data_IF_676609112639
#
_entry.id   IF_676609112639
#
_cell.length_a   1.000
_cell.length_b   1.000
_cell.length_c   1.000
_cell.angle_alpha   90.00
_cell.angle_beta   90.00
_cell.angle_gamma   90.00
#
_symmetry.space_group_name_H-M   'P 1'
#
loop_
_entity.id
_entity.type
_entity.pdbx_description
1 polymer ?
#
# COMPACT_ATOMS: atom_id res chain seq x y z
N UNK A 1 -14.69 12.16 11.13
CA UNK A 1 -15.98 11.71 11.00
C UNK A 1 -16.12 11.82 9.32
N UNK A 2 -16.40 10.33 8.82
CA UNK A 2 -16.58 10.18 7.71
C UNK A 2 -17.76 10.89 7.18
N UNK A 3 -18.21 10.85 5.93
CA UNK A 3 -19.49 11.58 5.67
C UNK A 3 -20.59 11.11 5.89
N UNK A 4 -20.70 9.98 5.99
CA UNK A 4 -21.12 9.17 7.03
C UNK A 4 -22.33 9.60 8.64
N UNK A 5 -20.94 9.36 9.10
CA UNK A 5 -21.41 9.96 10.40
C UNK A 5 -22.04 11.62 10.71
N UNK A 6 -21.19 12.44 9.89
CA UNK A 6 -22.18 13.52 9.86
C UNK A 6 -23.06 13.73 9.38
N UNK A 7 -23.62 13.20 8.76
CA UNK A 7 -25.34 12.96 7.82
C UNK A 7 -26.12 11.89 9.02
N UNK A 8 -25.90 10.81 9.61
CA UNK A 8 -26.63 9.84 10.12
C UNK A 8 -26.96 10.59 11.76
N UNK A 9 -26.30 11.39 11.91
CA UNK A 9 -26.34 12.75 12.92
C UNK A 9 -27.15 13.77 13.11
N UNK A 10 -27.68 13.63 11.53
CA UNK A 10 -28.76 14.63 11.34
C UNK A 10 -30.33 14.21 11.03
N UNK A 11 -30.34 13.36 10.47
CA UNK A 11 -31.36 12.69 9.59
C UNK A 11 -31.38 10.89 10.47
N UNK A 12 -32.76 10.74 10.89
CA UNK A 12 -33.18 9.40 10.88
C UNK A 12 -33.24 9.20 9.71
N UNK A 13 -32.35 7.78 9.38
CA UNK A 13 -32.07 7.27 8.05
C UNK A 13 -33.25 6.47 7.44
N UNK A 14 -34.87 6.56 7.87
CA UNK A 14 -35.80 5.67 8.25
C UNK A 14 -36.82 5.82 6.58
N UNK A 15 -36.58 6.91 5.71
CA UNK A 15 -37.39 6.64 4.36
C UNK A 15 -36.96 7.47 3.38
N UNK A 16 -36.17 6.82 2.61
CA UNK A 16 -35.91 7.35 0.79
C UNK A 16 -36.27 6.54 0.01
N UNK A 17 -37.43 6.88 -0.60
CA UNK A 17 -37.94 6.05 -1.93
C UNK A 17 -36.79 6.13 -3.13
N UNK A 18 -36.25 4.94 -3.39
CA UNK A 18 -34.93 5.02 -4.54
C UNK A 18 -35.73 4.65 -5.35
N UNK A 19 -35.57 5.17 -6.91
CA UNK A 19 -36.12 5.18 -8.07
C UNK A 19 -35.44 4.98 -9.22
N UNK A 20 -35.15 3.87 -10.01
CA UNK A 20 -34.04 4.04 -10.97
C UNK A 20 -35.13 5.18 -12.66
N UNK A 21 -33.69 5.60 -12.62
CA UNK A 21 -34.45 7.24 -14.03
C UNK A 21 -33.38 6.91 -14.39
N UNK A 22 -33.37 8.31 -15.62
CA UNK A 22 -31.87 8.86 -16.04
C UNK A 22 -32.14 10.34 -16.16
N UNK A 23 -30.98 10.94 -15.64
CA UNK A 23 -31.09 12.22 -15.60
C UNK A 23 -29.62 12.74 -17.00
N UNK A 24 -30.66 13.64 -17.31
CA UNK A 24 -29.88 14.44 -18.77
C UNK A 24 -28.72 15.00 -18.79
N UNK A 25 -28.46 15.77 -17.32
CA UNK A 25 -27.43 16.49 -17.12
C UNK A 25 -26.08 15.62 -16.74
N UNK A 26 -24.91 15.61 -17.20
CA UNK A 26 -23.99 14.85 -16.52
C UNK A 26 -23.72 15.41 -14.89
N UNK A 27 -23.08 15.01 -14.15
CA UNK A 27 -23.16 15.13 -12.48
C UNK A 27 -21.86 16.25 -13.02
N UNK A 28 -20.93 16.23 -13.48
CA UNK A 28 -19.95 17.05 -13.73
C UNK A 28 -19.54 17.22 -15.38
N UNK A 29 -18.76 18.15 -15.78
CA UNK A 29 -18.15 18.37 -16.89
C UNK A 29 -17.03 17.99 -17.11
N UNK A 30 -16.81 16.30 -17.62
CA UNK A 30 -15.76 15.77 -18.08
C UNK A 30 -15.20 16.41 -19.26
N UNK A 31 -14.00 16.86 -18.65
CA UNK A 31 -13.15 17.11 -19.95
C UNK A 31 -12.03 16.46 -19.81
N UNK A 32 -11.98 15.93 -20.81
CA UNK A 32 -10.93 14.65 -21.01
C UNK A 32 -9.38 15.03 -20.30
N UNK A 33 -9.02 15.84 -19.41
CA UNK A 33 -7.88 16.64 -19.10
C UNK A 33 -7.61 16.68 -17.45
N UNK A 34 -9.04 15.95 -16.54
CA UNK A 34 -8.74 16.21 -15.62
C UNK A 34 -8.19 15.04 -13.93
N UNK A 35 -7.34 15.60 -14.26
CA UNK A 35 -6.48 15.55 -13.12
C UNK A 35 -5.28 15.50 -12.11
N UNK A 36 -5.06 14.15 -12.26
CA UNK A 36 -3.87 13.88 -11.19
C UNK A 36 -2.48 14.96 -10.93
N UNK A 37 -2.85 15.95 -11.70
CA UNK A 37 -2.18 17.01 -11.28
C UNK A 37 -0.75 17.14 -10.98
N UNK A 38 -0.36 17.59 -10.26
CA UNK A 38 1.13 17.75 -9.96
C UNK A 38 1.91 16.64 -8.91
N UNK A 39 1.44 16.08 -8.52
CA UNK A 39 1.82 14.77 -7.38
C UNK A 39 1.38 13.20 -7.84
N UNK A 40 1.33 12.85 -9.38
CA UNK A 40 1.25 11.35 -9.65
C UNK A 40 2.66 11.03 -9.29
N UNK A 41 3.77 11.45 -8.55
CA UNK A 41 5.00 10.87 -8.95
C UNK A 41 5.89 10.87 -7.28
N UNK A 42 5.59 11.91 -6.60
CA UNK A 42 5.50 11.83 -5.19
C UNK A 42 5.99 10.43 -4.79
N UNK A 43 5.16 9.61 -5.74
CA UNK A 43 5.11 8.07 -4.99
C UNK A 43 6.61 7.48 -5.89
N UNK A 44 7.64 8.13 -6.24
CA UNK A 44 8.50 7.59 -7.28
C UNK A 44 10.06 8.00 -6.36
N UNK A 45 9.74 8.76 -4.93
CA UNK A 45 10.85 9.87 -4.55
C UNK A 45 11.82 8.11 -3.90
N UNK A 46 11.21 7.21 -3.68
CA UNK A 46 12.16 5.96 -3.17
C UNK A 46 12.96 5.13 -3.87
N UNK A 47 13.10 5.46 -5.29
CA UNK A 47 13.81 4.25 -5.87
C UNK A 47 15.56 5.13 -5.63
N UNK A 48 16.30 5.55 -5.01
CA UNK A 48 17.32 6.67 -4.69
C UNK A 48 18.60 5.65 -4.22
N UNK A 49 17.88 3.77 -3.89
CA UNK A 49 18.67 3.52 -2.56
C UNK A 49 19.92 2.63 -3.55
N UNK A 50 19.69 2.29 -4.93
CA UNK A 50 21.03 1.12 -5.22
C UNK A 50 21.08 1.82 -7.20
N UNK A 51 21.56 3.08 -7.79
CA UNK A 51 21.94 3.71 -8.85
C UNK A 51 22.90 3.01 -9.52
N UNK A 52 24.20 2.68 -9.07
CA UNK A 52 25.76 2.94 -9.79
C UNK A 52 25.42 1.64 -11.18
N UNK A 53 24.58 0.53 -10.72
CA UNK A 53 24.41 -0.36 -11.79
C UNK A 53 23.37 0.13 -12.85
N UNK A 54 22.66 1.08 -12.41
CA UNK A 54 21.80 0.73 -13.93
C UNK A 54 21.71 2.56 -14.47
N UNK A 55 22.82 2.92 -14.27
CA UNK A 55 23.21 4.07 -15.05
C UNK A 55 24.33 3.10 -16.35
N UNK A 56 23.94 3.54 -17.51
CA UNK A 56 24.62 2.96 -18.46
C UNK A 56 25.35 4.04 -19.94
N UNK A 57 24.08 5.38 -19.70
CA UNK A 57 25.09 6.02 -20.42
C UNK A 57 24.55 7.78 -20.17
N UNK A 58 25.32 8.65 -20.21
CA UNK A 58 24.89 10.16 -19.75
C UNK A 58 24.96 10.55 -20.92
N UNK A 59 24.35 12.20 -20.78
CA UNK A 59 23.75 13.27 -22.02
C UNK A 59 24.63 14.58 -21.25
N UNK A 60 25.78 15.05 -21.86
CA UNK A 60 26.64 16.16 -21.88
C UNK A 60 25.74 17.11 -21.77
N UNK A 61 25.58 18.53 -21.35
CA UNK A 61 25.48 19.75 -21.57
C UNK A 61 24.84 20.38 -22.77
N UNK A 62 24.25 20.89 -22.94
CA UNK A 62 23.97 21.32 -24.51
C UNK A 62 22.84 19.82 -25.42
N UNK A 63 22.92 18.99 -24.73
CA UNK A 63 22.40 17.82 -25.75
C UNK A 63 20.65 18.37 -25.28
N UNK A 64 20.08 18.75 -26.79
CA UNK A 64 18.26 18.42 -27.03
C UNK A 64 17.60 17.44 -26.73
N UNK A 65 16.56 16.96 -26.15
CA UNK A 65 16.05 16.45 -25.99
C UNK A 65 14.41 16.79 -26.10
N UNK A 66 13.38 15.71 -26.60
CA UNK A 66 11.90 15.53 -26.62
C UNK A 66 11.41 14.53 -24.88
N UNK A 67 10.14 15.55 -24.73
CA UNK A 67 9.44 14.80 -23.62
C UNK A 67 8.07 15.04 -23.65
N UNK A 68 7.68 13.97 -24.20
CA UNK A 68 5.81 14.04 -24.76
C UNK A 68 4.80 14.93 -24.08
N UNK A 69 4.28 15.55 -24.65
CA UNK A 69 2.89 16.62 -24.16
C UNK A 69 2.26 15.93 -23.32
N UNK A 70 1.67 14.56 -22.87
CA UNK A 70 1.08 13.91 -21.61
C UNK A 70 1.74 14.34 -20.18
N UNK A 71 3.10 14.52 -20.01
CA UNK A 71 3.74 14.59 -19.29
C UNK A 71 4.44 15.98 -18.90
N UNK A 72 3.80 16.87 -19.50
CA UNK A 72 4.24 18.40 -19.26
C UNK A 72 3.14 19.12 -18.42
N UNK A 73 1.59 19.26 -18.33
CA UNK A 73 1.36 19.49 -17.75
C UNK A 73 1.23 19.71 -16.08
N UNK A 74 2.09 17.91 -15.97
CA UNK A 74 1.88 17.41 -14.81
C UNK A 74 3.15 17.99 -13.81
N UNK A 75 4.10 18.73 -14.25
CA UNK A 75 5.53 18.91 -13.61
C UNK A 75 5.73 20.27 -13.73
N UNK A 76 4.91 20.59 -12.69
CA UNK A 76 4.97 22.25 -12.02
C UNK A 76 6.16 22.18 -10.93
N UNK A 77 6.65 21.43 -10.61
CA UNK A 77 7.34 21.47 -9.22
C UNK A 77 8.73 20.75 -9.96
N UNK A 78 10.24 21.54 -9.44
CA UNK A 78 11.30 21.74 -10.13
C UNK A 78 12.22 20.15 -9.50
N UNK A 79 11.30 18.94 -9.06
CA UNK A 79 12.17 17.99 -8.11
C UNK A 79 11.98 16.72 -8.76
N UNK A 80 11.64 16.37 -10.14
CA UNK A 80 10.61 15.14 -10.60
C UNK A 80 11.88 14.40 -11.53
N UNK A 81 12.03 13.24 -11.76
CA UNK A 81 12.71 12.99 -13.20
C UNK A 81 11.33 12.51 -14.34
N UNK A 82 11.77 12.83 -16.03
CA UNK A 82 11.33 13.44 -16.79
C UNK A 82 11.57 12.28 -17.99
N UNK A 83 10.90 11.30 -18.68
CA UNK A 83 11.08 10.83 -19.22
C UNK A 83 11.57 11.35 -20.77
N UNK A 84 12.44 11.13 -21.58
CA UNK A 84 13.06 11.71 -22.76
C UNK A 84 13.03 10.95 -23.98
N UNK A 85 13.42 11.25 -24.80
CA UNK A 85 13.75 11.31 -26.12
C UNK A 85 15.03 11.97 -26.41
N UNK A 86 15.95 11.44 -26.75
CA UNK A 86 17.33 12.00 -27.29
C UNK A 86 17.11 12.72 -28.48
N UNK A 87 16.99 14.27 -29.23
CA UNK A 87 17.32 14.56 -30.34
C UNK A 87 18.47 15.04 -30.92
N UNK A 88 19.11 15.50 -29.86
CA UNK A 88 20.49 15.76 -30.56
C UNK A 88 21.20 16.09 -29.14
N UNK A 89 22.74 15.34 -29.45
CA UNK A 89 23.88 15.21 -28.57
C UNK A 89 24.90 16.17 -29.26
N UNK A 90 25.15 17.47 -28.17
CA UNK A 90 26.56 17.75 -28.46
C UNK A 90 27.90 16.49 -29.10
N UNK A 91 28.74 17.16 -30.41
CA UNK A 91 29.87 16.90 -30.29
C UNK A 91 30.94 16.49 -29.14
N UNK A 92 31.66 15.52 -29.09
CA UNK A 92 32.49 15.42 -28.02
C UNK A 92 33.88 15.98 -28.02
N UNK A 93 34.00 17.06 -28.86
CA UNK A 93 34.36 17.86 -28.88
C UNK A 93 34.46 19.29 -27.70
N UNK A 94 33.11 19.05 -27.32
CA UNK A 94 32.70 20.41 -26.09
C UNK A 94 33.57 20.06 -24.64
N UNK A 95 33.08 18.29 -24.83
CA UNK A 95 33.38 17.51 -23.81
C UNK A 95 35.02 17.72 -23.55
N UNK A 96 35.53 17.19 -24.32
CA UNK A 96 37.14 17.61 -24.44
C UNK A 96 37.63 19.29 -23.70
N UNK A 97 36.71 20.41 -24.27
CA UNK A 97 37.52 21.50 -23.77
C UNK A 97 36.91 21.87 -22.30
N UNK A 98 35.74 21.18 -21.61
CA UNK A 98 35.55 21.16 -20.49
C UNK A 98 36.36 20.25 -19.49
N UNK A 99 36.65 19.32 -20.09
CA UNK A 99 37.77 18.21 -19.30
C UNK A 99 39.55 18.93 -19.56
N UNK A 100 39.41 19.75 -20.85
CA UNK A 100 41.18 20.18 -20.71
C UNK A 100 41.13 21.28 -20.10
N UNK A 101 40.41 21.99 -19.30
CA UNK A 101 40.43 23.55 -18.33
C UNK A 101 41.55 22.49 -17.94
N UNK A 102 42.62 23.01 -18.04
CA UNK A 102 43.94 22.84 -17.42
C UNK A 102 43.91 23.54 -15.63
N UNK A 103 44.43 23.58 -14.85
CA UNK A 103 44.59 24.12 -13.57
C UNK A 103 45.67 25.89 -14.35
N UNK A 104 44.94 26.71 -14.07
CA UNK A 104 46.30 28.05 -14.05
C UNK A 104 46.40 28.18 -12.96
N UNK A 105 47.89 28.09 -12.90
CA UNK A 105 48.78 28.36 -11.84
C UNK A 105 48.49 30.18 -11.63
N UNK A 106 48.04 30.60 -10.23
CA UNK A 106 48.02 32.19 -10.01
C UNK A 106 49.61 32.88 -9.87
N UNK A 107 49.63 33.87 -9.94
CA UNK A 107 51.05 34.62 -9.36
C UNK A 107 51.60 34.07 -8.56
N UNK A 108 50.80 33.57 -7.46
CA UNK A 108 50.80 33.16 -5.96
C UNK A 108 51.74 31.72 -6.00
N UNK A 109 51.92 31.34 -6.75
CA UNK A 109 52.11 29.87 -6.96
C UNK A 109 51.01 28.90 -6.46
N UNK A 110 49.61 29.39 -6.01
CA UNK A 110 48.84 29.00 -5.52
C UNK A 110 47.75 27.43 -6.42
N UNK A 111 47.82 26.85 -6.79
CA UNK A 111 46.73 25.94 -7.31
C UNK A 111 45.15 26.30 -7.13
N UNK A 112 44.53 26.92 -7.99
CA UNK A 112 43.17 27.47 -7.83
C UNK A 112 42.81 26.44 -8.96
N UNK A 113 41.88 25.20 -8.24
CA UNK A 113 41.32 24.04 -8.90
C UNK A 113 39.88 24.62 -9.47
N UNK A 114 39.90 25.08 -10.80
CA UNK A 114 38.83 25.41 -11.44
C UNK A 114 37.83 24.30 -11.12
N UNK A 115 36.63 25.18 -10.47
CA UNK A 115 35.91 23.95 -9.79
C UNK A 115 34.79 23.11 -10.74
N UNK A 116 34.98 22.71 -12.34
CA UNK A 116 34.33 21.73 -13.07
C UNK A 116 34.95 20.30 -12.73
N UNK A 117 36.06 20.10 -12.47
CA UNK A 117 36.55 18.21 -12.36
C UNK A 117 35.47 17.56 -11.47
N UNK A 118 34.53 18.27 -10.21
CA UNK A 118 34.05 17.47 -9.70
C UNK A 118 32.60 17.56 -10.45
N UNK A 119 32.46 18.25 -11.41
CA UNK A 119 30.85 17.94 -11.90
C UNK A 119 30.93 16.73 -12.51
N UNK A 120 32.22 15.72 -13.07
CA UNK A 120 32.18 14.87 -13.92
C UNK A 120 32.46 13.74 -12.92
N UNK A 121 32.87 13.34 -11.73
CA UNK A 121 33.08 12.22 -11.29
C UNK A 121 32.12 11.23 -11.49
N UNK A 122 30.81 12.17 -11.39
CA UNK A 122 29.54 11.00 -11.31
C UNK A 122 29.02 10.45 -12.67
N UNK A 123 29.72 10.69 -13.38
CA UNK A 123 30.11 10.28 -15.07
C UNK A 123 30.80 9.10 -15.51
N UNK A 124 31.77 8.79 -14.15
CA UNK A 124 32.82 8.04 -14.70
C UNK A 124 32.46 6.71 -15.14
N UNK A 125 32.52 5.90 -16.21
CA UNK A 125 32.26 5.12 -16.68
C UNK A 125 30.89 4.67 -17.46
N UNK A 126 30.27 5.52 -17.74
CA UNK A 126 29.21 5.97 -18.28
C UNK A 126 29.01 6.38 -19.76
N UNK A 127 28.74 5.15 -20.87
CA UNK A 127 28.89 5.83 -22.09
C UNK A 127 27.82 6.70 -22.56
N UNK A 128 28.62 7.57 -23.92
CA UNK A 128 27.62 9.12 -24.26
C UNK A 128 26.35 8.54 -24.87
N UNK A 129 24.96 8.80 -24.43
CA UNK A 129 23.91 8.91 -25.08
C UNK A 129 24.08 9.46 -26.46
N UNK A 130 22.80 9.30 -27.35
CA UNK A 130 22.90 9.75 -28.97
C UNK A 130 21.75 10.26 -29.50
N UNK A 131 20.93 10.41 -30.48
CA UNK A 131 19.99 10.39 -31.29
C UNK A 131 19.36 8.86 -31.21
N UNK A 132 18.25 9.44 -30.85
CA UNK A 132 16.96 7.88 -30.40
C UNK A 132 17.27 7.45 -29.76
N UNK A 133 18.02 7.53 -28.60
CA UNK A 133 18.01 7.18 -26.92
C UNK A 133 17.08 7.55 -26.51
N UNK A 134 16.23 6.79 -25.60
CA UNK A 134 15.08 6.65 -24.57
C UNK A 134 15.67 6.44 -23.31
N UNK A 135 15.34 7.40 -22.24
CA UNK A 135 15.25 7.34 -20.83
C UNK A 135 14.88 8.32 -20.09
N UNK A 136 15.63 8.42 -18.89
CA UNK A 136 14.61 9.42 -17.83
C UNK A 136 15.79 10.31 -17.46
N UNK A 137 15.79 11.87 -17.38
CA UNK A 137 16.20 12.93 -16.44
C UNK A 137 15.65 13.63 -16.05
N UNK A 138 16.47 13.88 -14.54
CA UNK A 138 16.56 15.18 -14.10
C UNK A 138 15.83 16.30 -14.28
N UNK A 139 14.11 17.03 -13.97
CA UNK A 139 13.72 17.96 -14.41
C UNK A 139 14.16 19.21 -14.26
N UNK A 140 15.21 19.23 -12.91
CA UNK A 140 15.77 20.46 -12.75
C UNK A 140 17.22 20.42 -13.93
N UNK A 141 17.77 19.74 -14.27
CA UNK A 141 18.78 19.63 -15.49
C UNK A 141 18.61 20.04 -17.11
N UNK A 142 16.89 20.20 -17.05
CA UNK A 142 15.81 20.86 -18.26
C UNK A 142 15.63 22.20 -18.32
N UNK A 143 16.09 22.69 -19.38
CA UNK A 143 15.89 24.03 -19.51
C UNK A 143 15.18 24.09 -20.68
N UNK A 144 13.54 24.84 -20.77
CA UNK A 144 12.85 24.40 -21.67
C UNK A 144 13.54 25.50 -23.17
N UNK A 145 13.44 24.64 -24.44
CA UNK A 145 13.86 25.30 -25.27
C UNK A 145 12.47 25.83 -26.52
N UNK A 146 11.44 24.49 -26.22
CA UNK A 146 10.23 24.53 -26.93
C UNK A 146 8.85 24.22 -26.48
N UNK A 147 7.75 23.87 -26.80
CA UNK A 147 6.67 23.17 -26.22
C UNK A 147 6.70 22.18 -25.65
N UNK A 148 7.47 21.27 -26.56
CA UNK A 148 7.95 19.93 -25.73
C UNK A 148 9.67 19.39 -25.70
N UNK A 149 10.49 20.32 -26.24
CA UNK A 149 11.92 20.31 -26.74
C UNK A 149 12.73 21.05 -24.90
N UNK A 150 13.61 20.61 -24.91
CA UNK A 150 14.45 20.66 -23.76
C UNK A 150 16.27 20.72 -23.88
N UNK A 151 16.74 21.97 -23.74
CA UNK A 151 18.08 21.43 -23.58
C UNK A 151 18.43 21.30 -22.12
N UNK A 152 19.67 20.13 -22.42
CA UNK A 152 20.09 19.88 -21.10
C UNK A 152 21.10 21.35 -19.99
N UNK A 153 20.89 21.66 -18.75
CA UNK A 153 21.80 23.07 -18.67
C UNK A 153 22.95 22.12 -18.04
N UNK A 154 23.13 20.88 -17.56
CA UNK A 154 23.68 20.14 -16.52
C UNK A 154 23.92 18.78 -17.20
N UNK A 155 25.39 18.26 -17.03
CA UNK A 155 25.34 16.99 -17.65
C UNK A 155 24.49 15.54 -16.45
N UNK A 156 23.79 14.86 -17.20
CA UNK A 156 22.56 14.03 -16.84
C UNK A 156 22.90 12.80 -17.42
N UNK A 157 22.80 11.98 -16.30
CA UNK A 157 22.64 10.35 -16.36
C UNK A 157 21.28 9.96 -17.20
N UNK A 158 21.26 9.20 -18.12
CA UNK A 158 20.35 8.54 -18.79
C UNK A 158 19.69 7.40 -18.09
N UNK A 159 19.10 7.40 -17.40
CA UNK A 159 18.27 6.55 -16.68
C UNK A 159 17.61 5.23 -17.66
N UNK A 160 17.72 3.93 -17.69
CA UNK A 160 17.14 3.05 -17.71
C UNK A 160 15.86 2.27 -16.97
N UNK A 161 16.06 3.00 -15.86
CA UNK A 161 14.29 2.21 -15.05
C UNK A 161 13.41 2.32 -15.64
N UNK A 162 12.76 1.04 -16.22
CA UNK A 162 11.22 1.38 -16.42
C UNK A 162 10.68 1.88 -15.63
N UNK A 163 9.82 2.98 -15.81
CA UNK A 163 8.54 2.96 -14.77
C UNK A 163 7.51 1.62 -15.15
N UNK A 164 7.03 1.88 -14.13
CA UNK A 164 6.61 0.13 -13.63
C UNK A 164 5.58 0.05 -14.96
N UNK A 165 5.55 -1.09 -15.77
CA UNK A 165 4.61 -1.97 -16.56
C UNK A 165 3.40 -0.77 -15.88
N UNK A 166 2.62 -0.68 -16.82
CA UNK A 166 1.13 -0.06 -16.42
C UNK A 166 0.81 -1.24 -16.64
N UNK A 167 -0.03 -1.59 -14.94
CA UNK A 167 -0.78 -2.43 -14.62
C UNK A 167 -2.57 -1.88 -15.04
N UNK A 168 -2.89 -3.05 -16.10
CA UNK A 168 -4.18 -2.90 -17.02
C UNK A 168 -4.87 -1.30 -16.41
N UNK A 169 -5.18 -0.11 -16.56
CA UNK A 169 -5.58 0.67 -16.40
C UNK A 169 -7.13 0.17 -16.32
N UNK A 170 -7.36 0.61 -14.76
CA UNK A 170 -8.96 0.73 -14.43
C UNK A 170 -9.76 2.09 -15.03
N UNK A 171 -10.57 2.09 -15.58
CA UNK A 171 -11.18 3.40 -15.44
C UNK A 171 -12.66 3.61 -15.73
N UNK A 172 -12.78 4.35 -14.71
CA UNK A 172 -14.30 4.91 -14.43
C UNK A 172 -15.14 5.25 -15.65
N UNK A 173 -16.13 4.66 -16.11
CA UNK A 173 -17.01 5.19 -17.07
C UNK A 173 -18.22 5.25 -16.62
N UNK A 174 -19.05 6.42 -17.39
CA UNK A 174 -20.56 6.59 -17.03
C UNK A 174 -21.81 5.67 -17.39
N UNK A 175 -22.61 5.05 -17.06
CA UNK A 175 -23.67 4.36 -17.74
C UNK A 175 -24.94 5.16 -18.21
N UNK A 176 -24.90 5.08 -19.39
CA UNK A 176 -25.67 5.60 -20.40
C UNK A 176 -26.78 4.87 -20.65
N UNK A 177 -28.46 5.24 -20.68
CA UNK A 177 -29.18 4.63 -20.54
C UNK A 177 -30.35 5.19 -21.53
N UNK A 178 -30.09 4.58 -22.87
CA UNK A 178 -31.48 5.83 -23.82
C UNK A 178 -30.67 7.65 -24.00
N UNK A 179 -30.76 8.59 -23.84
CA UNK A 179 -30.20 9.49 -24.08
C UNK A 179 -29.59 10.15 -22.93
N UNK A 180 -30.26 9.60 -21.78
CA UNK A 180 -29.57 10.12 -20.18
C UNK A 180 -28.43 9.48 -19.97
N UNK A 181 -28.29 9.66 -18.85
CA UNK A 181 -26.93 9.24 -17.56
C UNK A 181 -28.16 7.98 -16.87
N UNK A 182 -27.99 6.75 -16.36
CA UNK A 182 -28.56 5.78 -15.70
C UNK A 182 -28.01 6.81 -13.82
N UNK A 183 -29.58 6.58 -13.49
CA UNK A 183 -29.28 7.48 -11.94
C UNK A 183 -30.38 6.67 -11.17
N UNK A 184 -29.99 6.72 -10.08
CA UNK A 184 -31.06 5.88 -9.00
C UNK A 184 -30.86 7.35 -7.82
N UNK A 185 -32.54 7.74 -7.84
CA UNK A 185 -32.99 9.10 -7.81
C UNK A 185 -33.53 8.64 -6.39
N UNK A 186 -33.29 8.70 -5.20
CA UNK A 186 -33.73 8.88 -4.04
C UNK A 186 -34.30 10.10 -3.14
N UNK A 187 -35.35 9.84 -3.06
CA UNK A 187 -36.58 10.82 -2.40
C UNK A 187 -36.87 10.90 -0.80
N UNK A 188 -36.80 11.48 0.15
CA UNK A 188 -37.27 11.68 1.55
C UNK A 188 -38.24 12.97 1.59
N UNK A 189 -39.28 13.18 2.20
CA UNK A 189 -40.42 13.96 2.53
C UNK A 189 -39.50 14.48 3.75
N UNK A 190 -39.64 15.60 3.67
CA UNK A 190 -39.12 16.57 5.55
C UNK A 190 -40.38 16.40 6.02
N UNK A 191 -40.55 16.24 7.24
CA UNK A 191 -41.95 15.85 8.14
C UNK A 191 -42.38 17.42 8.60
N UNK A 192 -41.12 17.94 8.59
CA UNK A 192 -41.53 19.77 8.81
C UNK A 192 -42.32 20.56 8.25
N UNK A 193 -41.38 20.83 6.77
CA UNK A 193 -41.78 21.30 5.43
C UNK A 193 -42.81 21.10 4.23
N UNK A 194 -43.39 19.24 4.73
CA UNK A 194 -44.32 18.89 3.68
C UNK A 194 -42.58 18.76 2.02
N UNK A 195 -41.45 19.62 1.71
CA UNK A 195 -40.90 19.68 0.61
C UNK A 195 -39.90 17.76 0.58
N UNK A 196 -40.00 17.44 -0.51
CA UNK A 196 -39.30 16.61 -1.12
C UNK A 196 -38.32 16.98 -1.42
N UNK A 197 -36.78 16.25 -0.34
CA UNK A 197 -35.85 16.18 -0.59
C UNK A 197 -35.14 14.95 -1.62
N UNK A 198 -34.43 15.13 -2.91
CA UNK A 198 -34.26 14.52 -3.45
C UNK A 198 -32.39 14.32 -4.02
N UNK A 199 -32.02 13.36 -3.96
CA UNK A 199 -30.57 13.17 -4.26
C UNK A 199 -30.65 12.16 -5.60
N UNK A 200 -29.77 12.53 -6.19
CA UNK A 200 -29.35 11.50 -7.76
C UNK A 200 -28.06 10.85 -7.30
N UNK A 201 -27.50 9.61 -7.10
CA UNK A 201 -26.74 8.56 -7.25
C UNK A 201 -26.50 8.12 -8.67
N UNK A 202 -25.30 8.44 -9.17
CA UNK A 202 -24.60 8.12 -11.05
C UNK A 202 -24.57 6.37 -11.29
N UNK A 203 -24.98 6.26 -11.91
CA UNK A 203 -24.25 4.65 -12.22
C UNK A 203 -23.00 4.52 -13.07
N UNK A 204 -22.18 4.16 -12.47
CA UNK A 204 -20.56 4.04 -13.10
C UNK A 204 -20.32 2.57 -13.25
N UNK A 205 -19.54 2.53 -14.55
CA UNK A 205 -18.63 1.39 -14.35
C UNK A 205 -17.43 1.30 -14.64
N UNK A 206 -16.65 0.56 -13.73
CA UNK A 206 -15.23 0.31 -13.54
C UNK A 206 -14.74 -0.81 -14.91
N UNK A 207 -13.94 -0.01 -15.81
CA UNK A 207 -13.68 -0.74 -16.96
C UNK A 207 -12.08 -1.17 -17.03
N UNK A 208 -12.25 -2.15 -17.82
CA UNK A 208 -10.41 -2.17 -17.70
C UNK A 208 -9.83 -2.00 -19.06
N UNK A 209 -8.63 -1.14 -19.24
CA UNK A 209 -8.49 -0.27 -20.23
C UNK A 209 -7.82 -0.88 -21.54
N UNK A 210 -7.59 -2.40 -21.05
CA UNK A 210 -7.31 -3.30 -22.58
C UNK A 210 -8.00 -3.55 -23.11
N UNK A 211 -9.00 -4.58 -22.64
CA UNK A 211 -10.38 -5.04 -23.48
C UNK A 211 -11.99 -4.33 -23.18
N UNK A 212 -12.04 -3.38 -22.39
CA UNK A 212 -12.77 -2.30 -22.38
C UNK A 212 -13.99 -2.95 -21.21
N UNK A 213 -13.71 -4.50 -21.34
CA UNK A 213 -14.51 -5.24 -20.17
C UNK A 213 -15.06 -4.40 -18.71
N UNK A 214 -16.84 -4.61 -18.58
CA UNK A 214 -17.18 -4.28 -17.36
C UNK A 214 -16.52 -5.00 -16.44
N UNK A 215 -15.14 -4.38 -15.04
CA UNK A 215 -14.95 -5.34 -13.85
C UNK A 215 -16.11 -5.00 -12.76
N UNK A 216 -16.56 -3.80 -12.68
CA UNK A 216 -17.85 -3.43 -11.44
C UNK A 216 -18.36 -2.41 -12.22
N UNK A 217 -19.99 -2.84 -11.45
CA UNK A 217 -20.48 -1.44 -11.26
C UNK A 217 -20.93 -1.02 -10.14
N UNK A 218 -21.20 0.45 -9.85
CA UNK A 218 -21.68 1.16 -8.79
C UNK A 218 -22.23 2.53 -9.01
N UNK A 219 -22.94 2.73 -7.81
CA UNK A 219 -23.75 3.79 -7.84
C UNK A 219 -23.47 4.76 -7.21
N UNK A 220 -23.01 6.44 -7.26
CA UNK A 220 -22.45 7.42 -6.72
C UNK A 220 -22.88 8.61 -6.32
N UNK A 221 -23.54 9.00 -5.25
CA UNK A 221 -24.01 10.61 -4.78
C UNK A 221 -23.04 11.60 -5.05
N UNK A 222 -23.24 12.54 -6.09
CA UNK A 222 -22.06 13.66 -6.29
C UNK A 222 -22.24 15.09 -5.31
N UNK A 223 -23.72 14.76 -4.53
CA UNK A 223 -23.92 15.76 -4.40
C UNK A 223 -23.48 16.01 -2.91
N UNK A 224 -23.03 15.13 -2.41
CA UNK A 224 -22.49 14.87 -0.93
C UNK A 224 -21.07 14.51 -1.02
N UNK A 225 -19.90 14.41 -2.04
CA UNK A 225 -18.55 13.74 -1.39
C UNK A 225 -18.08 14.33 -3.27
N UNK A 226 -16.93 14.97 -2.71
CA UNK A 226 -15.72 14.86 -3.79
C UNK A 226 -14.81 13.92 -3.84
N UNK A 227 -15.62 12.85 -4.77
CA UNK A 227 -14.94 11.64 -5.21
C UNK A 227 -13.72 11.07 -5.64
N UNK A 228 -13.13 12.19 -6.06
CA UNK A 228 -11.82 12.36 -6.42
C UNK A 228 -10.91 12.22 -5.96
N UNK A 229 -11.43 13.00 -4.40
CA UNK A 229 -10.47 12.80 -3.66
C UNK A 229 -9.88 11.87 -2.56
N UNK A 230 -10.49 10.91 -2.95
CA UNK A 230 -9.85 9.23 -2.43
C UNK A 230 -10.06 8.35 -3.36
N UNK A 231 -10.32 8.86 -4.71
CA UNK A 231 -9.79 7.36 -5.99
C UNK A 231 -8.53 7.62 -5.98
N UNK A 232 -7.87 6.71 -5.25
CA UNK A 232 -6.63 6.28 -5.80
C UNK A 232 -6.39 4.78 -6.44
N UNK A 233 -5.25 4.83 -7.63
CA UNK A 233 -5.14 3.49 -8.20
C UNK A 233 -5.01 2.34 -7.47
N UNK A 234 -5.91 1.13 -7.43
CA UNK A 234 -5.31 0.25 -7.05
C UNK A 234 -4.33 -0.52 -8.09
N UNK A 235 -2.89 -1.56 -7.38
CA UNK A 235 -2.70 -2.36 -8.17
C UNK A 235 -2.78 -3.39 -8.74
N UNK A 236 -2.62 -4.00 -10.22
CA UNK A 236 -3.29 -4.97 -10.60
C UNK A 236 -2.89 -6.18 -9.41
N UNK A 237 -4.06 -6.64 -9.24
CA UNK A 237 -3.72 -8.14 -8.21
C UNK A 237 -3.87 -7.99 -6.79
N UNK A 238 -4.10 -6.54 -6.52
CA UNK A 238 -4.70 -6.05 -4.68
C UNK A 238 -5.85 -5.62 -4.76
N UNK A 239 -6.92 -5.33 -5.89
CA UNK A 239 -8.19 -5.07 -5.53
C UNK A 239 -8.74 -6.64 -4.85
N UNK A 240 -8.78 -7.71 -5.81
CA UNK A 240 -9.53 -9.06 -5.26
C UNK A 240 -8.97 -9.55 -3.39
N UNK A 241 -7.30 -9.61 -2.98
CA UNK A 241 -7.54 -9.20 -1.62
C UNK A 241 -7.81 -8.00 -0.76
N UNK A 242 -8.09 -6.66 -1.94
CA UNK A 242 -8.63 -5.99 -0.47
C UNK A 242 -9.99 -5.82 -0.48
N UNK A 243 -10.95 -6.16 -1.46
CA UNK A 243 -12.19 -6.73 -1.17
C UNK A 243 -12.54 -8.19 -0.29
N UNK A 244 -11.80 -9.10 -0.30
CA UNK A 244 -11.74 -10.18 0.60
C UNK A 244 -11.33 -9.62 2.22
N UNK A 245 -10.85 -8.41 2.11
CA UNK A 245 -10.56 -7.60 3.74
C UNK A 245 -11.74 -6.74 4.27
N UNK A 246 -12.47 -6.10 3.16
CA UNK A 246 -13.62 -5.61 3.62
C UNK A 246 -15.03 -6.49 3.42
N UNK A 247 -14.90 -7.82 3.11
CA UNK A 247 -15.68 -8.61 3.22
C UNK A 247 -15.77 -9.86 4.63
N UNK A 248 -14.19 -9.55 4.84
CA UNK A 248 -13.99 -10.55 6.07
C UNK A 248 -14.08 -9.52 7.26
N UNK A 249 -14.15 -7.69 7.01
CA UNK A 249 -14.13 -7.18 8.39
C UNK A 249 -15.96 -6.95 8.20
N UNK A 250 -16.75 -6.83 7.18
CA UNK A 250 -18.20 -7.08 7.26
C UNK A 250 -19.03 -8.24 7.92
N UNK A 251 -18.38 -8.90 8.17
CA UNK A 251 -18.67 -10.14 9.02
C UNK A 251 -18.85 -9.73 10.36
N UNK A 252 -18.15 -9.07 10.62
CA UNK A 252 -18.18 -7.80 11.93
C UNK A 252 -19.01 -6.74 12.31
N UNK A 253 -18.48 -5.84 11.69
CA UNK A 253 -19.41 -4.67 10.72
C UNK A 253 -19.94 -4.46 9.69
N UNK A 254 -20.99 -5.07 9.26
CA UNK A 254 -21.88 -5.21 8.15
C UNK A 254 -21.61 -3.50 7.35
N UNK A 255 -21.44 -2.81 7.69
CA UNK A 255 -21.99 -1.23 7.09
C UNK A 255 -20.30 -0.99 6.32
N UNK A 256 -19.22 -1.56 7.09
CA UNK A 256 -18.30 -1.34 6.41
C UNK A 256 -18.10 -1.61 4.66
N UNK A 257 -17.38 -0.95 3.86
CA UNK A 257 -17.31 -1.05 2.64
C UNK A 257 -15.78 -0.28 2.38
N UNK A 258 -15.32 -0.10 0.65
CA UNK A 258 -14.15 0.13 0.48
C UNK A 258 -13.84 1.32 1.07
N UNK A 259 -14.42 2.34 1.54
CA UNK A 259 -14.40 3.77 1.59
C UNK A 259 -14.17 4.01 3.08
N UNK A 260 -14.75 2.53 4.21
CA UNK A 260 -14.68 3.03 5.30
C UNK A 260 -13.34 2.20 5.90
N UNK A 261 -12.72 1.31 5.34
CA UNK A 261 -11.23 0.94 5.39
C UNK A 261 -10.27 1.67 5.17
N UNK A 262 -9.85 2.10 6.44
CA UNK A 262 -8.39 2.29 6.88
C UNK A 262 -7.28 2.29 5.70
N UNK A 263 -6.36 2.62 4.56
CA UNK A 263 -5.88 2.23 3.77
C UNK A 263 -4.24 2.87 3.92
N UNK A 264 -2.96 2.49 4.35
CA UNK A 264 -1.76 3.40 4.65
C UNK A 264 -1.11 3.13 3.19
N UNK A 265 -1.12 4.04 2.10
CA UNK A 265 -0.62 4.20 1.01
C UNK A 265 0.75 4.14 1.18
N UNK A 266 2.07 3.68 0.98
CA UNK A 266 3.24 3.19 1.57
C UNK A 266 3.50 4.47 0.04
N UNK A 267 4.68 5.32 0.60
CA UNK A 267 5.45 6.67 -0.13
C UNK A 267 6.30 5.49 -0.78
N UNK A 268 6.46 4.96 -2.18
CA UNK A 268 8.07 4.56 -2.21
C UNK A 268 7.69 3.01 -2.54
N UNK A 269 8.71 2.30 -1.42
CA UNK A 269 8.83 0.56 -1.53
C UNK A 269 7.91 0.20 0.03
N UNK A 270 7.62 1.23 0.41
CA UNK A 270 5.79 0.21 1.62
C UNK A 270 5.16 0.11 0.61
N UNK A 271 4.77 -1.01 1.01
CA UNK A 271 3.40 -1.93 0.31
C UNK A 271 2.15 -1.07 0.89
N UNK A 272 0.71 -1.09 -0.03
CA UNK A 272 -0.29 -0.90 0.25
C UNK A 272 -0.55 -1.46 1.38
N UNK A 273 -1.35 -1.23 2.46
CA UNK A 273 -1.29 -1.57 3.78
C UNK A 273 -2.91 -1.00 4.27
N UNK A 274 -3.09 -2.35 5.09
CA UNK A 274 -4.27 -2.08 5.29
C UNK A 274 -4.84 -1.88 7.30
N UNK A 275 -5.73 -1.14 7.51
CA UNK A 275 -5.49 -1.38 8.98
C UNK A 275 -6.24 -2.47 9.60
N UNK A 276 -6.03 -3.34 10.62
CA UNK A 276 -6.76 -4.25 11.30
C UNK A 276 -7.93 -3.29 12.29
N UNK A 277 -9.04 -3.61 12.60
CA UNK A 277 -9.80 -2.88 12.99
C UNK A 277 -9.67 -3.11 14.77
N UNK A 278 -9.05 -2.29 15.87
CA UNK A 278 -8.88 -2.51 16.73
C UNK A 278 -9.80 -1.19 17.79
N UNK A 279 -10.38 -1.97 18.76
CA UNK A 279 -11.13 -1.20 19.34
C UNK A 279 -10.17 -0.28 20.48
N UNK A 280 -10.10 0.72 20.60
CA UNK A 280 -9.07 1.85 21.12
C UNK A 280 -9.36 2.26 22.88
N UNK A 281 -10.61 1.80 23.03
CA UNK A 281 -11.00 1.34 24.60
C UNK A 281 -10.47 -0.02 25.11
N UNK A 282 -10.94 -1.44 24.28
CA UNK A 282 -11.18 -2.77 24.25
C UNK A 282 -9.82 -3.15 24.48
N UNK A 283 -8.91 -2.90 23.06
CA UNK A 283 -8.14 -3.19 22.47
C UNK A 283 -8.36 -4.42 21.89
N UNK A 284 -9.72 -4.62 21.65
CA UNK A 284 -10.80 -6.16 21.00
C UNK A 284 -10.46 -5.70 19.65
N UNK A 285 -9.81 -6.78 19.08
CA UNK A 285 -9.83 -6.79 17.20
C UNK A 285 -10.57 -7.74 17.06
N UNK A 286 -10.28 -8.29 15.30
CA UNK A 286 -11.50 -9.34 15.00
C UNK A 286 -11.71 -10.58 15.27
N UNK A 287 -12.86 -10.62 15.74
CA UNK A 287 -13.53 -12.05 16.16
C UNK A 287 -13.46 -12.44 17.48
N UNK A 288 -13.18 -10.99 18.16
CA UNK A 288 -12.83 -11.38 19.61
C UNK A 288 -11.31 -11.12 20.11
N UNK A 289 -10.25 -11.37 19.16
CA UNK A 289 -9.19 -11.35 19.49
C UNK A 289 -8.78 -10.15 19.94
N UNK A 290 -7.69 -9.98 20.53
CA UNK A 290 -6.96 -9.05 21.41
C UNK A 290 -5.86 -8.40 20.97
N UNK A 291 -5.72 -7.12 21.00
CA UNK A 291 -4.36 -6.48 20.23
C UNK A 291 -3.81 -6.14 21.92
N UNK A 292 -2.09 -6.88 22.06
CA UNK A 292 -1.47 -7.00 22.79
C UNK A 292 -0.45 -5.97 22.57
N UNK A 293 -0.67 -4.82 23.48
CA UNK A 293 0.32 -3.51 23.70
C UNK A 293 0.75 -2.96 22.71
N UNK A 294 0.22 -2.01 22.53
CA UNK A 294 0.66 -1.05 21.46
C UNK A 294 2.41 -0.67 21.90
N UNK A 295 3.38 -1.30 21.04
CA UNK A 295 4.54 -0.50 21.30
C UNK A 295 4.72 0.90 21.25
N UNK A 296 4.09 1.17 19.80
CA UNK A 296 4.18 2.33 19.50
C UNK A 296 3.20 3.43 19.66
N UNK A 297 3.42 4.84 19.09
CA UNK A 297 2.40 5.86 19.45
C UNK A 297 1.63 5.81 18.56
N UNK A 298 1.83 5.42 17.01
CA UNK A 298 0.95 5.67 15.60
C UNK A 298 0.35 3.97 15.05
N UNK A 299 0.37 3.35 16.29
CA UNK A 299 -0.66 1.64 16.09
C UNK A 299 0.16 1.10 14.36
N UNK A 300 1.19 1.35 14.54
CA UNK A 300 1.74 0.64 13.06
C UNK A 300 1.69 -0.72 12.90
N UNK A 301 1.62 -1.36 14.30
CA UNK A 301 1.17 -2.65 14.57
C UNK A 301 -0.42 -3.29 14.48
N UNK A 302 -0.86 -2.60 13.76
CA UNK A 302 -2.37 -2.66 13.23
C UNK A 302 -2.40 -2.69 11.75
N UNK A 303 -1.38 -2.24 11.05
CA UNK A 303 -1.48 -2.82 9.77
C UNK A 303 -0.63 -3.60 9.05
N UNK A 304 -1.47 -4.08 8.10
CA UNK A 304 -0.62 -5.37 6.71
C UNK A 304 -1.29 -4.52 5.34
N UNK A 305 -0.81 -5.64 5.14
CA UNK A 305 -1.00 -6.78 3.27
C UNK A 305 -2.43 -6.53 3.11
N UNK A 306 -3.21 -6.18 2.31
CA UNK A 306 -4.57 -6.83 2.58
C UNK A 306 -5.05 -8.30 2.65
N UNK A 307 -4.37 -8.98 1.57
CA UNK A 307 -4.07 -10.39 1.64
C UNK A 307 -3.74 -10.91 3.10
N UNK A 308 -2.50 -9.97 4.10
CA UNK A 308 -2.37 -10.79 5.44
C UNK A 308 -3.22 -9.84 6.07
N UNK A 309 -3.73 -9.31 6.38
CA UNK A 309 -5.26 -8.55 7.26
C UNK A 309 -6.46 -10.01 6.87
N UNK A 310 -6.82 -9.96 5.78
CA UNK A 310 -7.74 -10.42 5.25
C UNK A 310 -7.79 -12.18 5.75
N UNK A 311 -6.51 -12.84 5.07
CA UNK A 311 -6.36 -13.87 5.99
C UNK A 311 -6.50 -14.36 7.52
N UNK A 312 -5.79 -13.07 8.03
CA UNK A 312 -5.98 -13.59 9.87
C UNK A 312 -6.90 -13.08 10.37
N UNK A 313 -8.17 -12.24 9.34
CA UNK A 313 -9.52 -12.23 9.67
C UNK A 313 -10.17 -13.39 9.73
N UNK A 314 -10.02 -14.37 8.68
CA UNK A 314 -10.40 -15.67 8.54
C UNK A 314 -10.13 -16.60 9.46
N UNK A 315 -8.66 -17.00 9.77
CA UNK A 315 -7.93 -17.63 11.11
C UNK A 315 -9.10 -17.05 12.33
N UNK A 316 -8.78 -15.69 12.68
CA UNK A 316 -9.41 -15.19 13.84
C UNK A 316 -11.13 -15.83 14.24
N UNK A 317 -11.47 -16.16 12.75
CA UNK A 317 -12.76 -16.17 12.53
C UNK A 317 -13.26 -17.40 12.60
N UNK A 318 -12.46 -18.40 12.22
CA UNK A 318 -12.25 -20.20 12.09
C UNK A 318 -11.85 -20.59 14.16
N UNK A 319 -10.88 -19.70 14.38
CA UNK A 319 -10.50 -19.80 15.32
C UNK A 319 -11.30 -19.92 16.59
N UNK A 320 -12.05 -18.86 16.68
CA UNK A 320 -12.68 -18.59 17.25
C UNK A 320 -14.25 -19.65 17.62
N UNK A 321 -14.55 -20.54 16.35
CA UNK A 321 -15.70 -21.10 16.07
C UNK A 321 -14.84 -22.44 16.52
N UNK A 322 -13.63 -22.62 16.46
CA UNK A 322 -13.41 -24.19 16.94
C UNK A 322 -12.65 -24.03 18.54
N UNK A 323 -12.14 -22.91 19.10
CA UNK A 323 -11.87 -23.18 20.85
C UNK A 323 -12.65 -22.08 21.27
N UNK A 324 -13.60 -22.60 22.21
CA UNK A 324 -14.18 -22.02 23.00
C UNK A 324 -13.78 -22.40 24.73
N UNK A 325 -12.97 -23.26 24.69
CA UNK A 325 -12.15 -23.57 26.29
C UNK A 325 -11.34 -22.23 27.09
N UNK A 326 -11.36 -21.85 28.17
CA UNK A 326 -10.59 -21.30 29.10
C UNK A 326 -9.03 -20.81 27.76
N UNK A 327 -8.60 -19.49 27.95
CA UNK A 327 -7.53 -19.32 27.19
C UNK A 327 -7.57 -19.59 25.98
N UNK A 328 -8.32 -19.68 24.86
CA UNK A 328 -8.79 -19.36 23.78
C UNK A 328 -8.78 -18.13 22.92
N UNK A 329 -8.74 -17.22 23.77
CA UNK A 329 -8.77 -15.59 23.30
C UNK A 329 -7.01 -15.69 22.13
N UNK A 330 -7.32 -15.44 21.18
CA UNK A 330 -6.48 -15.12 20.28
C UNK A 330 -5.58 -13.76 20.36
N UNK A 331 -4.47 -13.37 20.72
CA UNK A 331 -4.06 -12.11 21.07
C UNK A 331 -2.46 -12.22 19.75
N UNK A 332 -2.58 -10.97 18.91
CA UNK A 332 -2.13 -10.56 18.29
C UNK A 332 -1.09 -8.87 18.67
N UNK A 333 0.02 -8.97 18.17
CA UNK A 333 0.67 -7.95 18.05
C UNK A 333 1.63 -7.41 16.92
N UNK A 334 2.83 -6.94 16.86
CA UNK A 334 2.97 -6.36 15.75
C UNK A 334 2.79 -6.93 14.26
N UNK A 335 2.31 -6.17 13.61
CA UNK A 335 1.88 -6.76 11.95
C UNK A 335 3.18 -5.58 10.99
N UNK A 336 3.25 -4.67 11.29
CA UNK A 336 4.12 -3.79 10.48
C UNK A 336 4.92 -2.62 11.20
N UNK A 337 5.77 -2.93 11.44
CA UNK A 337 7.03 -2.18 11.81
C UNK A 337 8.68 -1.89 10.03
N UNK A 338 9.15 -0.69 10.36
CA UNK A 338 9.79 -0.15 9.22
C UNK A 338 11.21 -0.77 10.04
N UNK A 339 12.01 -1.91 9.20
CA UNK A 339 13.00 -2.67 9.77
C UNK A 339 14.47 -1.60 10.09
N UNK A 340 14.07 -0.36 9.62
CA UNK A 340 15.35 0.67 9.86
C UNK A 340 14.57 1.30 11.96
N UNK A 341 13.74 0.92 12.30
CA UNK A 341 13.17 1.25 13.80
C UNK A 341 14.15 -0.10 14.44
N UNK A 342 14.84 -0.89 14.12
CA UNK A 342 15.89 -2.15 14.50
C UNK A 342 15.68 -3.26 15.79
N UNK A 343 13.92 -2.49 16.06
CA UNK A 343 13.34 -3.69 17.00
C UNK A 343 12.41 -5.10 17.13
N UNK A 344 12.27 -4.88 15.78
CA UNK A 344 11.02 -5.88 15.13
C UNK A 344 11.36 -6.07 13.70
N UNK A 345 12.86 -6.47 13.06
CA UNK A 345 13.09 -6.89 11.67
C UNK A 345 11.86 -7.87 11.46
N UNK A 346 11.81 -7.94 10.34
CA UNK A 346 11.05 -8.61 9.06
C UNK A 346 9.24 -8.36 9.23
N UNK A 347 8.83 -7.35 9.97
CA UNK A 347 7.57 -6.78 9.53
C UNK A 347 7.36 -5.32 8.71
N UNK A 348 8.57 -5.10 7.92
CA UNK A 348 8.80 -4.19 6.87
C UNK A 348 7.72 -4.68 5.82
N UNK A 349 7.41 -5.86 5.74
CA UNK A 349 6.23 -6.27 4.17
C UNK A 349 5.42 -6.10 4.61
N UNK A 350 4.59 -5.79 5.42
CA UNK A 350 3.37 -6.08 6.12
C UNK A 350 2.64 -6.99 6.00
N UNK A 351 3.46 -8.15 5.57
CA UNK A 351 3.19 -9.62 6.07
C UNK A 351 2.69 -10.61 6.61
N UNK A 352 3.71 -9.90 7.60
CA UNK A 352 3.76 -10.90 9.12
C UNK A 352 2.65 -10.64 9.79
N UNK A 353 2.30 -11.53 10.98
CA UNK A 353 1.63 -11.19 12.33
C UNK A 353 2.20 -11.50 13.37
N UNK A 354 2.86 -10.88 14.77
CA UNK A 354 2.74 -11.71 15.58
C UNK A 354 1.84 -11.69 16.64
N UNK A 355 1.64 -13.42 17.24
CA UNK A 355 0.46 -13.98 17.76
C UNK A 355 1.17 -14.53 19.09
N UNK A 356 0.71 -14.05 20.19
CA UNK A 356 0.47 -15.00 21.54
C UNK A 356 0.55 -16.20 21.38
N UNK A 357 1.34 -17.22 21.98
CA UNK A 357 0.83 -18.41 22.31
C UNK A 357 -0.50 -18.66 23.65
N UNK A 358 -1.21 -19.89 23.58
CA UNK A 358 -2.35 -19.64 24.08
C UNK A 358 -1.84 -20.35 25.39
N UNK A 359 -2.92 -20.15 26.42
CA UNK A 359 -3.12 -19.99 27.72
C UNK A 359 -4.12 -21.22 27.99
N UNK A 360 -3.92 -22.20 28.96
CA UNK A 360 -4.93 -22.62 29.67
C UNK A 360 -6.15 -22.42 30.66
N UNK A 361 -5.77 -20.70 31.18
CA UNK A 361 -6.75 -20.16 31.91
C UNK A 361 -6.87 -19.32 31.19
N UNK A 362 -8.35 -18.73 31.99
CA UNK A 362 -8.81 -17.30 31.18
C UNK A 362 -8.67 -16.30 31.65
N UNK A 363 -8.47 -15.14 30.78
CA UNK A 363 -8.28 -13.93 31.18
C UNK A 363 -9.61 -13.54 31.34
N UNK A 364 -9.83 -13.61 32.82
CA UNK A 364 -11.19 -12.94 33.17
C UNK A 364 -10.55 -11.00 33.73
N UNK A 365 -11.46 -10.36 33.65
CA UNK A 365 -11.45 -9.16 33.87
C UNK A 365 -10.64 -8.15 34.04
N UNK A 366 -10.33 -7.71 32.96
CA UNK A 366 -9.57 -6.61 32.69
C UNK A 366 -7.78 -6.59 33.30
N UNK A 367 -7.65 -7.72 33.90
CA UNK A 367 -6.18 -7.76 34.18
C UNK A 367 -5.19 -8.29 33.30
N UNK A 368 -4.63 -7.08 33.11
CA UNK A 368 -3.85 -6.52 32.05
C UNK A 368 -3.10 -8.15 31.99
N UNK A 369 -2.80 -8.26 30.39
CA UNK A 369 -2.13 -9.44 29.88
C UNK A 369 -0.82 -9.65 30.27
N UNK A 370 0.02 -9.32 31.35
CA UNK A 370 0.98 -9.43 31.14
C UNK A 370 2.02 -7.99 31.23
N UNK A 371 2.27 -7.51 31.89
CA UNK A 371 2.57 -5.74 32.21
C UNK A 371 3.78 -5.29 31.41
N UNK A 372 4.45 -6.63 31.14
CA UNK A 372 5.63 -6.19 30.07
C UNK A 372 6.16 -7.27 29.38
N UNK A 373 5.75 -8.52 29.92
CA UNK A 373 6.92 -9.76 29.25
C UNK A 373 6.27 -10.34 28.42
N UNK A 374 4.92 -10.88 28.44
CA UNK A 374 4.51 -11.50 27.62
C UNK A 374 4.13 -12.93 27.90
N UNK A 375 3.25 -14.27 26.93
CA UNK A 375 3.66 -15.89 27.90
C UNK A 375 4.48 -16.35 27.28
N UNK A 376 5.36 -16.84 27.66
CA UNK A 376 6.45 -17.50 27.17
C UNK A 376 5.98 -18.62 26.59
N UNK A 377 6.61 -20.17 26.50
CA UNK A 377 6.61 -21.49 26.23
C UNK A 377 6.99 -22.12 27.64
N UNK A 378 8.21 -21.24 27.77
CA UNK A 378 9.14 -22.13 28.89
C UNK A 378 9.15 -20.86 30.04
N UNK A 379 9.60 -21.36 31.56
CA UNK A 379 9.81 -20.48 32.43
C UNK A 379 10.71 -19.61 32.33
N UNK A 380 10.72 -18.10 32.31
CA UNK A 380 12.22 -17.73 32.34
C UNK A 380 13.66 -18.33 33.07
N UNK A 381 14.56 -18.26 31.98
CA UNK A 381 15.78 -18.89 32.88
C UNK A 381 15.86 -20.12 32.72
N UNK A 382 14.88 -21.14 32.71
CA UNK A 382 14.73 -22.11 32.68
C UNK A 382 13.92 -23.39 31.49
N UNK A 383 14.43 -24.23 31.33
CA UNK A 383 13.64 -25.39 30.55
C UNK A 383 12.64 -26.38 31.32
N UNK A 384 11.75 -25.33 32.24
CA UNK A 384 10.50 -26.02 32.49
C UNK A 384 9.73 -25.32 31.59
N UNK A 385 8.79 -26.26 31.39
CA UNK A 385 7.24 -25.61 30.43
C UNK A 385 6.51 -24.66 31.88
N UNK A 386 6.10 -23.47 31.04
CA UNK A 386 4.96 -22.37 31.98
C UNK A 386 4.15 -23.43 31.68
N UNK A 387 3.05 -23.03 32.90
CA UNK A 387 1.87 -23.82 33.70
C UNK A 387 0.98 -23.08 33.39
N UNK A 388 1.11 -21.84 33.03
CA UNK A 388 0.12 -21.28 32.10
C UNK A 388 0.05 -21.29 30.52
N UNK A 389 1.13 -22.25 30.01
CA UNK A 389 1.12 -22.28 28.77
C UNK A 389 0.55 -23.23 27.96
N UNK A 390 -0.44 -23.85 26.68
CA UNK A 390 -1.12 -24.16 26.35
C UNK A 390 -0.32 -24.83 25.40
N UNK A 391 0.42 -25.81 25.06
CA UNK A 391 1.07 -26.30 23.77
C UNK A 391 -0.03 -27.17 22.97
N UNK A 392 -0.98 -27.43 23.76
CA UNK A 392 -1.53 -28.56 22.32
C UNK A 392 -2.84 -27.60 21.80
N UNK A 393 -3.69 -26.37 22.15
CA UNK A 393 -4.20 -25.41 21.92
C UNK A 393 -3.33 -24.55 21.00
N UNK A 394 -1.42 -24.35 21.17
CA UNK A 394 -1.26 -23.12 20.51
C UNK A 394 -0.46 -24.12 18.78
N UNK A 395 -0.10 -25.85 19.12
CA UNK A 395 -0.10 -26.88 18.13
C UNK A 395 -1.27 -26.90 17.14
N UNK A 396 -2.68 -26.72 17.56
CA UNK A 396 -3.66 -26.63 17.07
C UNK A 396 -4.25 -25.52 15.97
N UNK A 397 -3.48 -23.97 16.37
CA UNK A 397 -3.69 -22.89 16.19
C UNK A 397 -2.73 -22.31 15.10
N UNK A 398 -1.36 -23.67 15.19
CA UNK A 398 -0.08 -23.32 14.41
C UNK A 398 -0.86 -24.20 13.22
N UNK A 399 -1.27 -25.48 13.02
CA UNK A 399 -1.66 -26.11 12.27
C UNK A 399 -2.77 -25.47 11.45
N UNK A 400 -3.25 -24.35 11.98
CA UNK A 400 -4.70 -23.55 11.68
C UNK A 400 -3.69 -22.65 10.23
N UNK A 401 -2.74 -21.79 10.79
CA UNK A 401 -1.85 -21.07 10.32
C UNK A 401 -1.22 -21.92 9.16
N UNK A 402 -0.35 -23.13 8.83
CA UNK A 402 -0.36 -23.51 7.94
C UNK A 402 -1.19 -23.60 6.67
N UNK A 403 -2.60 -24.69 7.23
CA UNK A 403 -3.80 -24.50 6.38
C UNK A 403 -4.36 -23.28 5.59
N UNK A 404 -4.10 -21.96 5.99
CA UNK A 404 -4.23 -20.86 5.89
C UNK A 404 -3.13 -20.40 4.46
N UNK A 405 -1.81 -21.23 4.74
CA UNK A 405 -1.17 -20.88 3.52
C UNK A 405 0.20 -20.29 4.00
N UNK A 406 0.39 -19.95 5.47
CA UNK A 406 1.12 -19.79 5.84
C UNK A 406 2.72 -20.91 5.81
N UNK A 407 4.02 -20.17 5.37
CA UNK A 407 5.45 -20.89 4.32
C UNK A 407 6.04 -20.83 5.58
N UNK A 408 5.70 -19.88 6.58
CA UNK A 408 7.09 -19.09 7.16
C UNK A 408 6.35 -19.03 9.01
N UNK A 409 6.87 -19.96 9.49
CA UNK A 409 6.37 -19.30 11.22
C UNK A 409 7.96 -19.81 11.97
N UNK A 410 7.78 -18.84 12.96
CA UNK A 410 9.24 -18.91 13.82
C UNK A 410 8.56 -19.00 15.37
N UNK A 411 8.90 -19.97 15.89
CA UNK A 411 8.31 -20.35 17.33
C UNK A 411 9.28 -21.09 18.20
N UNK A 412 9.46 -21.45 18.98
CA UNK A 412 10.86 -21.75 19.87
C UNK A 412 10.70 -23.06 20.59
N UNK A 413 9.51 -23.55 20.34
CA UNK A 413 8.70 -24.50 21.58
C UNK A 413 9.04 -25.42 20.48
N UNK A 414 10.51 -26.23 20.44
CA UNK A 414 9.77 -27.87 19.51
C UNK A 414 9.62 -28.62 19.36
N UNK A 415 8.70 -28.74 20.65
CA UNK A 415 7.13 -30.15 21.15
C UNK A 415 5.96 -29.41 20.53
N UNK A 416 6.20 -28.21 19.67
CA UNK A 416 4.70 -27.99 19.14
C UNK A 416 4.81 -28.53 17.66
N UNK A 417 5.78 -29.07 17.22
CA UNK A 417 6.26 -29.74 15.81
C UNK A 417 5.40 -31.23 15.90
N UNK A 418 5.71 -31.49 17.00
CA UNK A 418 5.10 -32.75 17.02
C UNK A 418 3.51 -32.95 16.10
N UNK A 419 3.01 -33.94 15.29
CA UNK A 419 1.78 -34.05 14.79
C UNK A 419 1.92 -32.57 13.71
N UNK A 420 2.82 -32.28 13.20
CA UNK A 420 2.71 -31.39 12.16
C UNK A 420 2.91 -31.99 10.77
N UNK A 421 2.94 -31.94 9.78
CA UNK A 421 3.27 -32.72 8.67
C UNK A 421 4.85 -32.79 8.32
N UNK A 422 5.86 -33.65 8.16
CA UNK A 422 7.11 -33.61 7.93
C UNK A 422 7.92 -32.12 7.04
N UNK A 423 7.02 -32.14 6.45
CA UNK A 423 7.08 -31.08 5.02
C UNK A 423 7.33 -29.45 5.60
N UNK A 424 6.77 -28.88 6.55
CA UNK A 424 6.45 -28.22 7.31
C UNK A 424 7.84 -27.33 8.06
N UNK A 425 8.88 -26.76 8.03
CA UNK A 425 9.34 -26.37 9.15
C UNK A 425 8.71 -25.26 10.00
N UNK A 426 9.08 -25.16 11.24
CA UNK A 426 8.46 -24.17 12.44
C UNK A 426 10.16 -23.94 12.38
N UNK A 427 10.79 -22.98 12.44
CA UNK A 427 12.41 -21.94 12.46
C UNK A 427 12.17 -21.89 13.78
N UNK A 428 13.60 -22.05 14.63
CA UNK A 428 13.72 -21.28 15.96
C UNK A 428 14.44 -19.88 15.50
N UNK A 429 14.35 -19.28 16.37
CA UNK A 429 14.44 -18.19 16.11
C UNK A 429 14.72 -16.64 17.47
N UNK A 430 15.56 -16.25 17.83
CA UNK A 430 15.97 -15.61 18.81
C UNK A 430 15.21 -14.87 19.46
N UNK A 431 14.34 -14.48 20.80
CA UNK A 431 13.04 -13.85 21.03
C UNK A 431 11.59 -14.13 20.43
N UNK A 432 11.58 -15.52 20.00
CA UNK A 432 10.54 -15.84 19.81
C UNK A 432 9.98 -17.41 21.09
N UNK A 433 10.04 -16.50 21.46
CA UNK A 433 9.76 -18.23 22.95
C UNK A 433 8.23 -17.50 23.41
N UNK A 434 7.93 -16.28 23.37
CA UNK A 434 6.40 -15.62 23.96
C UNK A 434 5.79 -14.93 22.65
N UNK A 435 5.92 -15.24 21.48
CA UNK A 435 5.07 -14.79 20.10
C UNK A 435 5.37 -15.93 18.81
N UNK A 436 4.35 -16.32 18.36
CA UNK A 436 4.86 -17.00 16.93
C UNK A 436 4.39 -15.43 16.17
N UNK A 437 5.64 -15.98 15.25
CA UNK A 437 5.88 -14.98 14.17
C UNK A 437 5.49 -15.47 13.12
N UNK A 438 4.58 -15.36 12.01
CA UNK A 438 3.84 -15.98 10.74
C UNK A 438 3.81 -14.98 9.76
N UNK A 439 3.91 -15.39 8.88
CA UNK A 439 4.32 -14.98 7.28
C UNK A 439 3.11 -15.20 5.74
N UNK A 440 2.54 -14.46 5.56
CA UNK A 440 1.79 -14.84 4.99
C UNK A 440 1.82 -14.38 3.43
N UNK A 441 2.84 -15.10 2.56
CA UNK A 441 2.69 -14.96 0.98
C UNK A 441 1.83 -14.07 -0.16
N UNK A 442 1.54 -13.05 -0.55
CA UNK A 442 0.38 -12.87 -1.83
C UNK A 442 0.39 -13.68 -2.49
N UNK A 443 1.29 -13.70 -3.06
CA UNK A 443 1.41 -14.58 -4.42
C UNK A 443 1.26 -16.40 -4.06
N UNK A 444 0.93 -16.36 -3.14
CA UNK A 444 0.63 -17.73 -2.47
C UNK A 444 -0.61 -18.14 -3.12
N UNK A 445 -1.12 -19.38 -3.47
CA UNK A 445 -2.28 -19.49 -3.78
C UNK A 445 -3.43 -20.17 -2.69
N UNK A 446 -2.60 -20.74 -1.85
CA UNK A 446 -3.57 -21.26 -0.27
C UNK A 446 -3.66 -19.78 0.09
N UNK A 447 -2.84 -18.90 0.36
CA UNK A 447 -3.40 -17.33 1.04
C UNK A 447 -4.55 -16.68 0.43
N UNK A 448 -4.42 -16.98 -0.79
CA UNK A 448 -5.17 -16.17 -2.01
C UNK A 448 -6.74 -16.59 -1.75
N UNK A 449 -6.62 -18.19 -2.11
CA UNK A 449 -7.89 -19.24 -1.66
C UNK A 449 -8.60 -18.83 -0.18
N UNK A 450 -7.65 -18.71 0.92
CA UNK A 450 -7.98 -18.32 2.24
C UNK A 450 -8.64 -17.41 2.28
N UNK A 451 -8.24 -16.13 1.60
CA UNK A 451 -8.77 -14.75 1.96
C UNK A 451 -10.18 -14.95 1.21
N UNK A 452 -9.95 -15.56 0.23
CA UNK A 452 -11.56 -15.60 -0.95
C UNK A 452 -12.97 -16.35 -0.26
N UNK A 453 -12.01 -17.19 -0.27
CA UNK A 453 -13.61 -18.61 0.47
C UNK A 453 -13.09 -18.80 1.96
N UNK A 454 -12.30 -18.03 2.65
CA UNK A 454 -12.08 -18.76 4.25
C UNK A 454 -11.29 -19.93 4.49
N UNK A 455 -11.53 -20.48 5.74
CA UNK A 455 -10.57 -21.92 5.78
C UNK A 455 -11.81 -22.42 5.64
N UNK A 456 -12.16 -23.17 4.64
CA UNK A 456 -13.55 -24.20 4.54
C UNK A 456 -13.38 -25.12 5.26
N UNK A 457 -14.76 -25.86 6.00
CA UNK A 457 -15.45 -26.12 7.23
C UNK A 457 -14.48 -27.61 7.48
#
# INVERSE_FOLDING_TARGET
MSCSQAWAARVNVEDYACHKTTNAKPPFYISDTYKQGGRAWDNLRGLVGNEKHKRKKFLPIGSVVYAPPQLKETYGASQGRIPVKVLYTPPPTLDKILSGTESTRDDDGSYQRRRLRPLMSDIEGLGRGGPGDIGYIHARSLERASEYVYVLNENSPLLLTKGPKPTVPIYMSMVKEGKGYAVNRCCSKDHVSDQEHCFDSYKFELRRSDDNSVFKDMYISMDYCNVFDFARPIKDGELSPLLGAVEATRIQYPETDLFNLDILVGEGLRPYLTKIAVDPQTNKGPHGSYHYKRDDHFSSDTWALPSTSCVFKRIAEKWQAECTDPGCQLQFGDLYHEDAWGVHEGHDSGRCVDIRPFRKDTIVGGIKPDDDKGLTYNVPGTSRDNPRYDRDKTRKFIQLLIKAGSKSILFNDSKVEKGIEKNWIINRATNHNNHIHVCFTPSDDTVRETCKNGLLK
#
